data_IF_119057204809
#
_entry.id   IF_119057204809
#
_cell.length_a   1.000
_cell.length_b   1.000
_cell.length_c   1.000
_cell.angle_alpha   90.00
_cell.angle_beta   90.00
_cell.angle_gamma   90.00
#
_symmetry.space_group_name_H-M   'P 1'
#
loop_
_entity.id
_entity.type
_entity.pdbx_description
1 polymer ?
#
# COMPACT_ATOMS: atom_id res chain seq x y z
N UNK A 1 -17.49 -47.01 -4.46
CA UNK A 1 -17.72 -46.76 -2.91
C UNK A 1 -19.46 -47.21 -3.35
N UNK A 2 -20.53 -47.81 -3.03
CA UNK A 2 -21.63 -48.27 -3.59
C UNK A 2 -22.64 -46.88 -2.54
N UNK A 3 -23.78 -46.63 -3.43
CA UNK A 3 -24.69 -45.31 -2.58
C UNK A 3 -25.08 -46.25 -1.23
N UNK A 4 -24.84 -47.34 -0.98
CA UNK A 4 -25.80 -48.06 0.53
C UNK A 4 -24.25 -48.05 1.26
N UNK A 5 -23.00 -48.36 1.10
CA UNK A 5 -21.87 -47.75 1.62
C UNK A 5 -21.90 -46.84 2.35
N UNK A 6 -21.87 -45.61 1.09
CA UNK A 6 -21.79 -43.98 1.83
C UNK A 6 -23.19 -43.59 2.29
N UNK A 7 -24.47 -44.39 2.27
CA UNK A 7 -25.50 -44.06 3.09
C UNK A 7 -24.80 -44.57 4.93
N UNK A 8 -24.57 -45.71 4.96
CA UNK A 8 -24.19 -46.52 6.36
C UNK A 8 -22.84 -45.03 6.62
N UNK A 9 -22.06 -45.14 6.25
CA UNK A 9 -20.51 -44.08 6.59
C UNK A 9 -21.03 -42.78 7.40
N UNK A 10 -22.34 -42.20 6.44
CA UNK A 10 -22.83 -40.80 6.70
C UNK A 10 -24.04 -41.08 7.35
N UNK A 11 -24.25 -42.27 8.37
CA UNK A 11 -25.08 -42.12 8.90
C UNK A 11 -26.34 -41.65 8.81
N UNK A 12 -27.25 -41.88 7.26
CA UNK A 12 -28.38 -41.93 6.97
C UNK A 12 -29.17 -42.57 7.33
N UNK A 13 -30.59 -42.11 7.43
CA UNK A 13 -31.43 -43.72 7.70
C UNK A 13 -32.71 -43.81 6.05
N UNK A 14 -32.14 -43.02 5.36
CA UNK A 14 -32.73 -42.94 3.82
C UNK A 14 -31.57 -42.81 2.90
N UNK A 15 -31.79 -43.76 1.52
CA UNK A 15 -30.68 -43.52 0.39
C UNK A 15 -31.19 -42.77 -0.17
N UNK A 16 -32.30 -41.65 -0.14
CA UNK A 16 -33.12 -40.70 -1.04
C UNK A 16 -32.18 -39.29 -0.06
N UNK A 17 -31.50 -39.15 0.97
CA UNK A 17 -30.88 -38.48 1.98
C UNK A 17 -29.66 -38.31 1.09
N UNK A 18 -28.88 -39.42 1.21
CA UNK A 18 -27.68 -39.59 0.51
C UNK A 18 -27.37 -39.34 -1.09
N UNK A 19 -28.23 -39.73 -1.84
CA UNK A 19 -28.47 -39.34 -3.13
C UNK A 19 -27.84 -37.26 -3.52
N UNK A 20 -29.00 -37.20 -2.58
CA UNK A 20 -29.00 -35.50 -2.79
C UNK A 20 -27.51 -34.72 -2.41
N UNK A 21 -25.98 -35.45 -1.63
CA UNK A 21 -24.76 -35.55 -2.10
C UNK A 21 -24.34 -36.06 -3.18
N UNK A 22 -24.79 -37.01 -3.86
CA UNK A 22 -23.87 -37.96 -4.33
C UNK A 22 -24.62 -37.15 -5.83
N UNK A 23 -25.60 -36.50 -5.80
CA UNK A 23 -26.05 -35.95 -7.03
C UNK A 23 -25.59 -34.75 -7.13
N UNK A 24 -24.89 -33.87 -5.94
CA UNK A 24 -24.02 -32.53 -6.50
C UNK A 24 -23.17 -32.88 -7.85
N UNK A 25 -23.82 -32.10 -9.00
CA UNK A 25 -23.19 -31.78 -9.91
C UNK A 25 -21.88 -31.34 -9.53
N UNK A 26 -20.60 -31.15 -10.17
CA UNK A 26 -19.35 -30.30 -10.05
C UNK A 26 -19.66 -29.24 -10.23
N UNK A 27 -20.49 -28.65 -11.48
CA UNK A 27 -20.84 -27.70 -11.50
C UNK A 27 -21.87 -26.65 -10.87
N UNK A 28 -22.53 -27.23 -10.08
CA UNK A 28 -22.79 -26.58 -8.96
C UNK A 28 -22.10 -26.56 -7.86
N UNK A 29 -21.42 -27.21 -7.65
CA UNK A 29 -20.25 -26.93 -6.79
C UNK A 29 -19.70 -26.07 -7.18
N UNK A 30 -19.07 -25.74 -8.39
CA UNK A 30 -18.14 -24.43 -9.22
C UNK A 30 -18.73 -23.34 -8.90
N UNK A 31 -20.19 -23.77 -9.07
CA UNK A 31 -21.09 -22.28 -9.29
C UNK A 31 -21.04 -21.56 -7.51
N UNK A 32 -21.52 -22.61 -6.65
CA UNK A 32 -21.68 -21.81 -4.97
C UNK A 32 -19.92 -21.61 -4.96
N UNK A 33 -19.13 -21.77 -5.33
CA UNK A 33 -17.94 -21.86 -5.16
C UNK A 33 -17.13 -20.04 -5.70
N UNK A 34 -17.67 -19.82 -7.04
CA UNK A 34 -17.62 -18.60 -7.57
C UNK A 34 -18.67 -17.71 -6.99
N UNK A 35 -19.84 -17.90 -6.77
CA UNK A 35 -21.14 -17.03 -5.85
C UNK A 35 -20.42 -16.52 -4.65
N UNK A 36 -19.79 -17.86 -3.66
CA UNK A 36 -19.21 -17.28 -2.64
C UNK A 36 -18.18 -16.23 -2.55
N UNK A 37 -17.81 -15.73 -3.33
CA UNK A 37 -16.61 -15.05 -3.81
C UNK A 37 -15.09 -15.92 -3.40
N UNK A 38 -15.24 -17.29 -2.82
CA UNK A 38 -14.24 -17.69 -2.32
C UNK A 38 -12.80 -17.59 -3.02
N UNK A 39 -12.73 -17.45 -4.23
CA UNK A 39 -11.56 -17.73 -5.22
C UNK A 39 -11.17 -16.04 -4.78
N UNK A 40 -12.00 -15.22 -4.97
CA UNK A 40 -11.80 -13.60 -4.83
C UNK A 40 -11.09 -13.48 -3.58
N UNK A 41 -12.14 -14.08 -2.76
CA UNK A 41 -11.12 -13.97 -1.04
C UNK A 41 -10.17 -14.58 -0.77
N UNK A 42 -9.89 -15.81 -1.57
CA UNK A 42 -8.64 -16.11 -1.01
C UNK A 42 -7.45 -16.30 -2.08
N UNK A 43 -7.54 -15.33 -3.15
CA UNK A 43 -6.19 -14.68 -4.37
C UNK A 43 -6.38 -13.15 -3.92
N UNK A 44 -6.04 -12.97 -2.93
CA UNK A 44 -5.37 -11.26 -2.80
C UNK A 44 -4.59 -11.56 -3.59
N UNK A 45 -4.92 -11.96 -4.78
CA UNK A 45 -3.91 -10.61 -5.63
C UNK A 45 -3.05 -9.90 -5.31
N UNK A 46 -1.87 -9.52 -5.38
CA UNK A 46 -1.00 -9.13 -4.90
C UNK A 46 -0.92 -8.12 -6.11
N UNK A 47 -1.17 -6.97 -6.55
CA UNK A 47 -0.94 -6.69 -8.02
C UNK A 47 0.52 -6.51 -8.09
N UNK A 48 1.27 -7.33 -8.64
CA UNK A 48 2.74 -6.91 -9.17
C UNK A 48 2.66 -5.88 -10.62
N UNK A 49 3.23 -4.94 -10.08
CA UNK A 49 3.72 -4.21 -11.52
C UNK A 49 4.80 -4.23 -11.83
N UNK A 50 5.23 -4.47 -13.10
CA UNK A 50 6.52 -4.87 -13.43
C UNK A 50 7.05 -3.66 -14.44
N UNK A 51 8.52 -3.45 -14.56
CA UNK A 51 9.21 -1.88 -14.76
C UNK A 51 9.91 -2.59 -16.26
N UNK A 52 8.71 -2.44 -17.39
CA UNK A 52 9.45 -2.86 -18.57
C UNK A 52 10.42 -2.61 -19.10
N UNK A 53 11.09 -0.82 -18.31
CA UNK A 53 12.02 -0.47 -19.59
C UNK A 53 13.16 -0.95 -18.19
N UNK A 54 13.62 -0.83 -17.22
CA UNK A 54 14.43 -1.55 -16.63
C UNK A 54 14.50 -3.09 -16.60
N UNK A 55 13.45 -3.68 -17.22
CA UNK A 55 13.94 -4.98 -17.69
C UNK A 55 14.50 -4.71 -19.37
N UNK A 56 13.69 -4.15 -20.03
CA UNK A 56 14.79 -3.95 -21.50
C UNK A 56 15.75 -3.63 -22.05
N UNK A 57 16.20 -2.34 -20.89
CA UNK A 57 17.39 -1.54 -20.89
C UNK A 57 18.59 -2.81 -20.49
N UNK A 58 18.29 -3.76 -19.66
CA UNK A 58 19.18 -4.71 -18.69
C UNK A 58 19.36 -4.28 -17.08
N UNK A 59 19.12 -3.03 -17.00
CA UNK A 59 19.12 -2.43 -15.65
C UNK A 59 18.52 -3.39 -14.35
N UNK A 60 17.58 -4.31 -14.64
CA UNK A 60 17.11 -5.19 -13.48
C UNK A 60 18.32 -6.52 -13.31
N UNK A 61 19.54 -6.31 -14.42
CA UNK A 61 20.29 -7.07 -14.39
C UNK A 61 21.82 -6.97 -13.49
N UNK A 62 21.49 -5.13 -13.43
CA UNK A 62 22.96 -4.44 -12.53
C UNK A 62 21.77 -4.31 -11.10
N UNK A 63 20.96 -4.89 -10.77
CA UNK A 63 19.86 -4.69 -9.99
C UNK A 63 19.61 -3.77 -9.42
N UNK A 64 18.98 -3.07 -10.37
CA UNK A 64 17.68 -2.24 -9.63
C UNK A 64 16.66 -2.49 -9.86
N UNK A 65 15.75 -1.93 -9.24
CA UNK A 65 14.16 -2.83 -8.76
C UNK A 65 13.54 -2.69 -10.02
N UNK A 66 12.62 -3.55 -10.59
CA UNK A 66 12.25 -3.66 -11.88
C UNK A 66 10.14 -4.31 -11.38
N UNK A 67 10.57 -5.34 -10.20
CA UNK A 67 9.59 -5.80 -10.00
C UNK A 67 9.16 -5.06 -8.39
N UNK A 68 7.72 -4.74 -8.28
CA UNK A 68 6.92 -4.07 -7.61
C UNK A 68 5.77 -4.60 -7.00
N UNK A 69 5.66 -5.18 -5.60
CA UNK A 69 4.53 -4.96 -4.81
C UNK A 69 3.27 -3.98 -4.36
N UNK A 70 2.31 -4.24 -5.16
CA UNK A 70 1.27 -2.66 -4.10
C UNK A 70 1.08 -3.16 -2.81
N UNK A 71 0.83 -2.06 -1.93
CA UNK A 71 0.46 -2.75 -0.90
C UNK A 71 -0.40 -1.11 -0.46
N UNK A 72 -1.06 -0.33 -1.63
CA UNK A 72 -2.14 0.82 -1.40
C UNK A 72 -1.39 1.90 -1.49
N UNK A 73 -0.72 2.07 -0.09
CA UNK A 73 0.10 3.43 0.07
C UNK A 73 1.47 3.57 -0.52
N UNK A 74 1.96 2.56 -0.99
CA UNK A 74 3.41 2.67 -1.44
C UNK A 74 3.72 1.53 -2.15
N UNK A 75 4.80 0.72 -2.58
CA UNK A 75 5.22 -0.34 -2.92
C UNK A 75 6.30 -1.11 -2.48
N UNK A 76 6.43 -2.60 -2.18
CA UNK A 76 7.56 -3.36 -2.33
C UNK A 76 8.07 -3.48 -3.51
N UNK A 77 9.73 -3.76 -3.55
CA UNK A 77 10.48 -3.92 -4.47
C UNK A 77 10.99 -5.24 -4.20
N UNK A 78 10.76 -6.01 -3.05
CA UNK A 78 11.50 -7.67 -2.48
C UNK A 78 11.01 -8.33 -3.33
N UNK A 79 11.93 -9.24 -4.06
CA UNK A 79 11.25 -10.07 -4.96
C UNK A 79 10.57 -11.33 -4.59
N UNK A 80 10.60 -11.93 -3.40
CA UNK A 80 10.12 -12.92 -2.24
C UNK A 80 9.37 -11.88 -1.16
N UNK A 81 8.46 -11.17 -1.72
CA UNK A 81 7.09 -10.63 -0.69
C UNK A 81 6.53 -11.81 -0.51
N UNK A 82 5.78 -12.65 -1.18
CA UNK A 82 5.26 -13.34 -0.56
C UNK A 82 5.55 -14.52 0.62
N UNK A 83 7.05 -14.62 0.74
CA UNK A 83 7.52 -14.87 1.72
C UNK A 83 8.06 -13.90 2.92
N UNK A 84 7.92 -12.67 2.50
CA UNK A 84 8.11 -11.98 3.47
C UNK A 84 7.76 -11.86 5.15
N UNK A 85 8.15 -12.01 6.31
CA UNK A 85 7.96 -11.80 7.31
C UNK A 85 7.42 -10.77 7.88
N UNK A 86 7.54 -9.40 7.53
CA UNK A 86 7.27 -8.43 7.55
C UNK A 86 5.91 -7.60 6.45
N UNK A 87 5.41 -8.60 5.78
CA UNK A 87 4.29 -7.96 4.57
C UNK A 87 3.52 -7.10 4.91
N UNK A 88 3.20 -7.23 6.78
CA UNK A 88 2.41 -6.51 7.54
C UNK A 88 2.97 -5.10 8.11
N UNK A 89 4.75 -4.59 8.03
CA UNK A 89 4.81 -3.85 8.80
C UNK A 89 6.13 -3.01 7.23
N UNK A 90 5.52 -3.18 6.13
CA UNK A 90 6.80 -2.74 5.05
C UNK A 90 7.25 -1.55 5.04
N UNK A 91 6.46 -0.40 5.37
CA UNK A 91 7.05 1.04 5.55
C UNK A 91 8.43 1.12 6.34
N UNK A 92 9.17 0.48 7.29
CA UNK A 92 10.05 0.76 7.53
C UNK A 92 11.09 -0.39 6.86
N UNK A 93 10.91 -0.89 5.88
CA UNK A 93 12.02 -1.86 5.30
C UNK A 93 12.76 -1.35 4.66
N UNK A 94 13.52 -1.65 4.08
CA UNK A 94 14.90 -0.76 2.69
C UNK A 94 14.19 -0.93 1.82
N UNK A 95 13.29 -2.24 1.44
CA UNK A 95 12.40 -2.47 0.03
C UNK A 95 10.87 -1.77 0.02
N UNK A 96 11.00 -0.73 0.69
CA UNK A 96 9.77 0.20 0.67
C UNK A 96 9.52 1.03 -0.45
N UNK A 97 9.27 1.25 -1.13
CA UNK A 97 9.11 2.69 -2.52
C UNK A 97 8.04 3.41 -2.09
N UNK A 98 7.99 4.17 -1.67
CA UNK A 98 6.84 5.41 -1.16
C UNK A 98 6.09 5.83 -3.10
N UNK A 99 5.08 5.88 -2.73
CA UNK A 99 4.23 6.33 -4.27
C UNK A 99 3.98 8.07 -4.31
N UNK A 100 4.57 8.34 -5.18
CA UNK A 100 4.32 9.87 -5.45
C UNK A 100 3.45 10.77 -4.92
N UNK A 101 2.00 9.86 -5.04
CA UNK A 101 0.82 10.61 -4.29
C UNK A 101 0.95 10.45 -2.90
N UNK A 102 1.23 9.84 -2.07
CA UNK A 102 1.75 9.41 -0.57
C UNK A 102 1.99 10.46 0.32
N UNK A 103 2.82 11.58 -0.90
CA UNK A 103 3.67 12.45 0.57
C UNK A 103 2.69 13.54 1.12
N UNK A 104 1.19 14.12 1.00
CA UNK A 104 0.78 14.42 1.85
C UNK A 104 0.05 13.99 3.39
N UNK A 105 0.05 12.19 2.89
CA UNK A 105 -0.09 11.58 3.95
C UNK A 105 1.00 11.48 5.21
N UNK A 106 2.51 11.30 4.51
CA UNK A 106 3.32 11.21 4.95
C UNK A 106 3.37 12.22 5.82
N UNK A 107 3.44 13.60 5.16
CA UNK A 107 3.94 14.83 6.19
C UNK A 107 2.64 14.95 7.17
N UNK A 108 1.15 14.45 6.94
CA UNK A 108 0.02 14.68 7.90
C UNK A 108 0.55 13.74 9.15
N UNK A 109 1.09 12.69 8.77
CA UNK A 109 1.30 11.28 9.25
C UNK A 109 2.69 11.85 10.67
N UNK A 110 3.49 12.38 10.20
CA UNK A 110 4.50 12.72 10.88
C UNK A 110 4.17 13.94 12.44
N UNK A 111 3.25 15.03 11.30
CA UNK A 111 2.89 16.09 11.96
C UNK A 111 1.58 15.81 13.71
N UNK A 112 1.21 14.36 13.02
CA UNK A 112 0.24 13.90 14.25
C UNK A 112 1.14 13.16 15.30
N UNK A 113 2.49 12.36 14.77
CA UNK A 113 3.20 12.23 15.54
C UNK A 113 4.12 12.97 16.54
N UNK A 114 4.54 13.79 15.97
CA UNK A 114 5.06 14.88 16.31
C UNK A 114 4.11 15.73 17.80
N UNK A 115 2.94 15.95 17.22
CA UNK A 115 1.83 16.24 17.95
C UNK A 115 1.69 15.13 19.48
N UNK A 116 1.56 14.31 19.30
CA UNK A 116 1.39 13.05 20.18
C UNK A 116 2.66 13.25 21.12
N UNK A 117 3.48 13.20 20.90
CA UNK A 117 4.84 13.74 21.53
C UNK A 117 4.67 15.07 22.82
N UNK A 118 3.82 16.06 21.91
CA UNK A 118 3.55 17.29 22.91
C UNK A 118 2.55 17.11 23.55
N UNK A 119 1.70 16.25 22.90
CA UNK A 119 -0.28 16.32 23.84
C UNK A 119 -0.71 15.21 24.45
N UNK A 120 0.29 13.78 24.36
CA UNK A 120 -0.34 13.15 25.20
C UNK A 120 0.67 12.59 26.32
N UNK A 121 0.30 12.30 27.37
CA UNK A 121 1.54 11.51 28.28
C UNK A 121 2.06 10.03 28.25
N UNK A 122 3.03 9.99 27.11
CA UNK A 122 3.82 8.60 27.07
C UNK A 122 4.35 7.81 27.86
N UNK A 123 4.51 6.60 28.09
CA UNK A 123 5.55 5.65 28.67
C UNK A 123 7.18 6.15 27.94
N UNK A 124 8.11 5.84 28.35
CA UNK A 124 8.99 5.83 27.38
C UNK A 124 9.25 4.33 26.73
N UNK A 125 9.14 3.47 26.23
CA UNK A 125 8.71 2.74 25.11
C UNK A 125 7.84 3.07 24.29
N UNK A 126 6.69 3.95 24.48
CA UNK A 126 5.87 4.55 23.96
C UNK A 126 6.66 5.81 22.97
N UNK A 127 7.17 6.42 23.80
CA UNK A 127 7.86 7.80 23.03
C UNK A 127 8.57 7.18 22.04
N UNK A 128 9.88 6.43 22.72
CA UNK A 128 10.58 5.62 21.49
C UNK A 128 9.79 5.06 20.02
N UNK A 129 9.29 4.70 20.27
CA UNK A 129 8.47 4.07 19.01
C UNK A 129 7.35 4.99 18.45
N UNK A 130 7.23 6.21 18.77
CA UNK A 130 6.63 7.42 18.23
C UNK A 130 8.05 7.83 17.40
N UNK A 131 9.43 8.12 18.30
CA UNK A 131 10.51 8.62 17.75
C UNK A 131 11.03 7.63 16.65
N UNK A 132 11.25 6.35 16.89
CA UNK A 132 11.15 6.22 15.58
C UNK A 132 10.21 5.80 14.25
N UNK A 133 8.77 6.25 14.59
CA UNK A 133 7.61 6.76 13.68
C UNK A 133 8.38 7.75 12.99
N UNK A 134 8.87 8.76 13.41
CA UNK A 134 9.15 10.01 13.05
C UNK A 134 9.74 9.86 12.49
N UNK A 135 11.28 9.34 12.62
CA UNK A 135 12.35 9.27 11.51
C UNK A 135 12.11 8.06 10.37
N UNK A 136 11.02 7.44 10.40
CA UNK A 136 10.49 6.70 9.61
C UNK A 136 9.83 7.29 8.51
N UNK A 137 9.02 8.21 8.66
CA UNK A 137 8.50 9.18 7.73
C UNK A 137 9.41 9.98 7.26
N UNK A 138 10.26 10.59 7.94
CA UNK A 138 11.17 11.54 6.98
C UNK A 138 12.39 11.25 6.27
N UNK A 139 12.59 9.73 6.89
CA UNK A 139 13.29 9.10 5.69
C UNK A 139 12.09 8.76 4.41
N UNK A 140 10.99 8.36 4.30
CA UNK A 140 10.29 8.08 3.32
C UNK A 140 9.93 9.62 2.69
N UNK A 141 9.71 10.65 3.26
CA UNK A 141 9.46 12.08 2.59
C UNK A 141 10.54 12.09 2.05
N UNK A 142 12.14 11.83 2.57
CA UNK A 142 13.15 12.56 1.78
C UNK A 142 13.49 11.84 0.26
N UNK A 143 13.09 10.45 0.60
CA UNK A 143 12.67 9.46 -0.72
C UNK A 143 12.23 10.23 -2.31
N UNK A 144 10.76 10.46 -1.67
CA UNK A 144 10.13 12.08 -2.52
C UNK A 144 10.55 13.20 -2.38
N UNK A 145 11.76 13.49 -2.09
CA UNK A 145 12.25 14.69 -2.29
C UNK A 145 12.79 15.49 -3.69
N UNK A 146 13.08 14.29 -4.37
CA UNK A 146 14.32 14.38 -5.67
C UNK A 146 12.84 13.93 -6.61
N UNK A 147 11.79 14.16 -6.43
CA UNK A 147 10.79 13.46 -7.56
C UNK A 147 10.25 14.52 -8.06
N UNK A 148 10.37 14.71 -9.14
CA UNK A 148 9.50 15.77 -10.43
C UNK A 148 8.24 15.77 -9.94
N UNK A 149 8.05 17.05 -9.65
CA UNK A 149 6.31 17.61 -9.76
C UNK A 149 5.74 17.36 -10.75
N UNK A 150 4.39 17.32 -11.19
CA UNK A 150 4.31 17.35 -12.45
C UNK A 150 4.61 18.36 -13.70
N UNK A 151 4.29 19.68 -12.78
CA UNK A 151 5.02 21.29 -13.25
C UNK A 151 6.65 21.03 -13.88
N UNK A 152 7.49 19.91 -13.25
CA UNK A 152 8.64 20.15 -13.62
C UNK A 152 9.71 19.96 -12.46
N UNK A 153 9.53 21.01 -11.71
CA UNK A 153 10.93 21.31 -9.95
C UNK A 153 10.08 20.33 -9.17
N UNK A 154 11.42 19.95 -8.84
CA UNK A 154 11.34 18.88 -7.13
C UNK A 154 11.32 19.67 -6.28
N UNK A 155 10.14 18.81 -5.15
CA UNK A 155 10.28 19.84 -3.71
C UNK A 155 11.39 20.46 -3.40
N UNK A 156 12.62 19.74 -3.35
CA UNK A 156 13.68 20.37 -3.39
C UNK A 156 14.03 21.62 -3.77
N UNK A 157 14.19 21.92 -4.83
CA UNK A 157 14.32 22.98 -6.06
C UNK A 157 13.11 24.08 -5.44
N UNK A 158 12.11 23.59 -5.16
CA UNK A 158 10.57 24.19 -4.67
C UNK A 158 11.28 25.34 -3.37
N UNK A 159 11.64 24.47 -2.47
CA UNK A 159 12.21 24.83 -1.26
C UNK A 159 13.48 25.54 -1.40
N UNK A 160 14.22 25.96 -1.99
CA UNK A 160 15.56 26.66 -2.52
C UNK A 160 15.08 27.76 -3.00
N UNK A 161 13.90 27.37 -3.99
CA UNK A 161 13.63 28.86 -4.66
C UNK A 161 12.47 29.78 -3.28
N UNK A 162 11.99 28.99 -2.45
CA UNK A 162 11.15 29.36 -1.50
C UNK A 162 11.86 30.77 -0.50
N UNK A 163 13.45 29.96 -0.45
CA UNK A 163 14.43 30.97 0.25
C UNK A 163 14.20 32.35 -0.51
N UNK A 164 14.23 32.07 -1.63
CA UNK A 164 14.55 33.45 -2.58
C UNK A 164 13.18 34.32 -3.00
N UNK A 165 12.28 34.02 -2.44
CA UNK A 165 10.59 34.32 -2.80
C UNK A 165 11.10 36.05 -2.01
N UNK A 166 11.22 36.97 -2.03
CA UNK A 166 10.68 38.49 -1.81
C UNK A 166 9.42 38.12 -1.57
N UNK A 167 9.10 37.78 -0.39
CA UNK A 167 7.51 38.70 0.21
C UNK A 167 7.06 39.83 0.17
N UNK A 168 6.37 39.75 -0.63
CA UNK A 168 5.29 41.23 -1.15
C UNK A 168 4.92 41.40 0.21
N UNK A 169 4.76 42.40 1.12
CA UNK A 169 3.88 42.79 1.99
C UNK A 169 2.70 43.27 1.31
N UNK A 170 1.36 42.82 1.81
CA UNK A 170 0.17 43.02 1.56
C UNK A 170 -0.18 44.42 1.70
N UNK A 171 0.69 45.06 2.69
CA UNK A 171 0.39 46.86 2.55
C UNK A 171 1.33 47.40 1.13
N UNK A 172 1.90 46.64 0.45
CA UNK A 172 2.51 47.18 -0.91
C UNK A 172 1.73 46.78 -2.20
N UNK A 173 0.80 46.21 -2.11
CA UNK A 173 -0.68 46.13 -3.36
C UNK A 173 -1.90 47.27 -3.34
N UNK A 174 -1.21 48.28 -4.22
CA UNK A 174 -1.96 49.40 -4.28
C UNK A 174 -3.38 48.81 -4.71
N UNK A 175 -4.71 48.73 -4.48
CA UNK A 175 -5.53 48.23 -5.16
C UNK A 175 -5.76 49.47 -6.41
N UNK A 176 -6.05 49.39 -7.48
CA UNK A 176 -6.15 49.84 -8.97
C UNK A 176 -7.75 50.02 -8.46
N UNK A 177 -8.16 51.43 -8.82
CA UNK A 177 -9.91 51.47 -8.52
C UNK A 177 -10.50 51.49 -9.81
N UNK A 178 -11.60 50.45 -9.76
CA UNK A 178 -12.65 50.27 -10.93
C UNK A 178 -12.91 51.54 -11.66
N UNK A 179 -12.47 51.60 -12.87
CA UNK A 179 -12.78 52.64 -13.54
C UNK A 179 -14.91 52.33 -14.19
N UNK A 180 -15.34 53.52 -13.89
CA UNK A 180 -16.56 53.43 -14.01
C UNK A 180 -16.66 53.66 -15.28
#
# INVERSE_FOLDING_TARGET
MSLFELQEWLGHRYASSTQHYAKVKLTKLAKSFTQAGYFERNIRVVEVLLDQEAVKSGAAVTGEPWRFYDLGHGYCSYDFFDQCPHRMACAKCAFYVPKESSQAQILEGKANLQRMLQEIPLSDDEREAVEEGIEALEKLSAQLADVPTPAGPTPRQLNENRGQVNFIPSSSIQRVPSRN
#
